data_IF_305119881923
#
_entry.id   IF_305119881923
#
_cell.length_a   1.000
_cell.length_b   1.000
_cell.length_c   1.000
_cell.angle_alpha   90.00
_cell.angle_beta   90.00
_cell.angle_gamma   90.00
#
_symmetry.space_group_name_H-M   'P 1'
#
loop_
_entity.id
_entity.type
_entity.pdbx_description
1 polymer ?
#
# COMPACT_ATOMS: atom_id res chain seq x y z
N UNK A 1 10.46 14.04 -19.36
CA UNK A 1 10.83 13.98 -18.23
C UNK A 1 12.56 14.16 -18.28
N UNK A 2 13.20 14.67 -19.24
CA UNK A 2 14.75 14.36 -18.84
C UNK A 2 15.03 15.40 -18.40
N UNK A 3 14.25 16.65 -18.66
CA UNK A 3 14.84 17.93 -18.28
C UNK A 3 14.21 18.64 -16.88
N UNK A 4 15.85 19.28 -16.57
CA UNK A 4 15.48 19.48 -15.08
C UNK A 4 14.04 20.34 -14.86
N UNK A 5 13.13 20.57 -15.76
CA UNK A 5 12.12 21.42 -15.13
C UNK A 5 10.84 20.67 -15.59
N UNK A 6 11.02 19.53 -15.74
CA UNK A 6 9.48 18.66 -16.54
C UNK A 6 8.82 18.30 -15.08
N UNK A 7 7.75 18.59 -14.36
CA UNK A 7 7.14 18.22 -13.57
C UNK A 7 6.77 16.49 -13.64
N UNK A 8 6.35 16.06 -14.92
CA UNK A 8 5.93 14.87 -14.98
C UNK A 8 6.33 14.51 -16.73
N UNK A 9 7.07 13.12 -17.01
CA UNK A 9 7.18 12.39 -18.23
C UNK A 9 5.96 11.93 -19.03
N UNK A 10 5.37 11.36 -19.84
CA UNK A 10 4.77 10.43 -20.82
C UNK A 10 4.44 9.40 -20.39
N UNK A 11 3.32 8.78 -20.45
CA UNK A 11 3.10 6.98 -19.83
C UNK A 11 3.61 6.67 -21.33
N UNK A 12 3.86 5.62 -20.44
CA UNK A 12 5.16 4.22 -20.53
C UNK A 12 4.40 2.99 -22.49
N UNK A 13 3.17 3.69 -22.23
CA UNK A 13 2.29 2.90 -23.77
C UNK A 13 1.28 4.08 -23.66
N UNK A 14 1.07 3.58 -25.21
CA UNK A 14 -0.20 4.16 -25.56
C UNK A 14 -1.30 3.58 -25.53
N UNK A 15 -1.49 2.10 -25.76
CA UNK A 15 -2.82 1.50 -24.76
C UNK A 15 -2.96 1.91 -23.83
N UNK A 16 -2.02 2.50 -22.62
CA UNK A 16 -2.22 2.36 -20.92
C UNK A 16 -3.16 4.16 -20.99
N UNK A 17 -2.07 5.11 -22.08
CA UNK A 17 -2.60 6.11 -21.87
C UNK A 17 -4.18 6.59 -22.39
N UNK A 18 -4.39 5.48 -23.40
CA UNK A 18 -5.70 5.38 -24.01
C UNK A 18 -6.73 5.13 -22.93
N UNK A 19 -6.76 4.18 -22.27
CA UNK A 19 -7.32 3.39 -21.05
C UNK A 19 -7.36 4.17 -19.99
N UNK A 20 -6.38 5.32 -19.73
CA UNK A 20 -6.85 6.21 -18.30
C UNK A 20 -7.78 7.18 -18.94
N UNK A 21 -7.50 7.78 -20.54
CA UNK A 21 -8.35 8.96 -21.57
C UNK A 21 -9.71 8.08 -20.63
N UNK A 22 -9.90 6.72 -21.49
CA UNK A 22 -11.46 6.16 -21.39
C UNK A 22 -12.15 6.50 -19.63
N UNK A 23 -11.05 6.07 -18.80
CA UNK A 23 -11.21 5.85 -16.80
C UNK A 23 -12.05 7.22 -17.35
N UNK A 24 -11.16 8.48 -17.42
CA UNK A 24 -11.24 10.32 -17.47
C UNK A 24 -12.77 10.27 -17.69
N UNK A 25 -13.67 9.59 -19.18
CA UNK A 25 -14.35 10.12 -20.01
C UNK A 25 -15.21 9.51 -19.25
N UNK A 26 -15.16 7.77 -18.19
CA UNK A 26 -16.16 7.51 -17.41
C UNK A 26 -16.23 7.78 -16.38
N UNK A 27 -15.54 8.65 -15.42
CA UNK A 27 -15.87 9.50 -14.44
C UNK A 27 -16.72 10.52 -14.61
N UNK A 28 -16.77 11.46 -15.34
CA UNK A 28 -17.12 12.43 -16.22
C UNK A 28 -18.58 12.08 -16.56
N UNK A 29 -18.71 10.98 -17.31
CA UNK A 29 -20.04 10.52 -17.71
C UNK A 29 -21.27 9.86 -16.50
N UNK A 30 -20.44 9.39 -15.23
CA UNK A 30 -21.12 8.66 -13.99
C UNK A 30 -21.08 10.02 -13.55
N UNK A 31 -20.72 11.54 -13.08
CA UNK A 31 -21.23 12.14 -12.96
C UNK A 31 -19.95 13.22 -12.14
N UNK A 32 -19.16 12.63 -12.19
CA UNK A 32 -17.99 12.98 -11.04
C UNK A 32 -17.62 13.93 -11.84
N UNK A 33 -17.13 15.40 -10.58
CA UNK A 33 -17.02 16.96 -11.20
C UNK A 33 -15.27 17.05 -11.71
N UNK A 34 -15.08 17.27 -13.20
CA UNK A 34 -13.67 17.54 -13.57
C UNK A 34 -13.51 18.74 -13.34
N UNK A 35 -12.64 18.91 -12.27
CA UNK A 35 -11.64 20.39 -11.63
C UNK A 35 -10.63 21.10 -12.73
N UNK A 36 -9.98 19.88 -12.99
CA UNK A 36 -8.61 20.07 -13.53
C UNK A 36 -8.96 18.77 -14.84
N UNK A 37 -8.97 18.80 -16.23
CA UNK A 37 -8.98 18.18 -17.04
C UNK A 37 -7.18 17.96 -17.60
N UNK A 38 -6.74 16.84 -17.14
CA UNK A 38 -5.33 16.69 -17.92
C UNK A 38 -5.66 15.95 -19.81
N UNK A 39 -6.59 15.97 -20.24
CA UNK A 39 -6.62 15.33 -21.48
C UNK A 39 -7.01 16.62 -22.56
N UNK A 40 -6.63 17.62 -22.26
CA UNK A 40 -6.47 19.04 -22.94
C UNK A 40 -5.26 19.74 -22.67
N UNK A 41 -4.39 18.96 -22.05
CA UNK A 41 -3.10 19.38 -22.06
C UNK A 41 -1.81 19.22 -23.09
N UNK A 42 -1.79 20.11 -23.42
CA UNK A 42 0.22 20.30 -24.46
C UNK A 42 0.55 20.24 -23.80
N UNK A 43 1.32 18.99 -24.64
CA UNK A 43 2.87 18.49 -23.81
C UNK A 43 4.17 19.13 -24.81
N UNK A 44 4.81 19.49 -23.63
CA UNK A 44 6.40 20.05 -24.38
C UNK A 44 7.02 18.85 -24.42
N UNK A 45 7.19 18.15 -25.66
CA UNK A 45 8.42 17.36 -25.88
C UNK A 45 8.01 16.58 -27.60
N UNK A 46 8.20 15.39 -27.52
CA UNK A 46 8.01 14.70 -28.50
C UNK A 46 6.50 14.28 -29.34
N UNK A 47 6.59 14.95 -30.46
CA UNK A 47 4.44 15.19 -30.85
C UNK A 47 3.94 13.15 -31.01
N UNK A 48 4.95 12.10 -30.80
CA UNK A 48 4.54 11.03 -31.02
C UNK A 48 4.64 10.26 -29.50
N UNK A 49 4.76 10.64 -28.34
CA UNK A 49 4.91 10.59 -26.69
C UNK A 49 3.64 10.42 -26.60
N UNK A 50 3.32 9.20 -25.45
CA UNK A 50 2.00 9.18 -24.94
C UNK A 50 1.94 10.08 -23.96
N UNK A 51 0.92 10.97 -24.64
CA UNK A 51 0.90 12.55 -23.12
C UNK A 51 -0.24 12.36 -22.62
N UNK A 52 -0.36 12.79 -21.41
CA UNK A 52 -1.56 13.01 -20.90
C UNK A 52 -1.15 13.69 -19.37
N UNK A 53 -1.83 14.86 -19.80
CA UNK A 53 -1.61 15.65 -18.00
C UNK A 53 -2.44 15.33 -16.84
N UNK A 54 -2.28 16.09 -15.97
CA UNK A 54 -2.82 15.45 -14.48
C UNK A 54 -4.81 15.59 -14.41
N UNK A 55 -5.12 14.79 -13.99
CA UNK A 55 -6.90 14.97 -13.89
C UNK A 55 -7.41 15.16 -12.67
N UNK A 56 -7.90 16.38 -12.07
CA UNK A 56 -8.62 16.31 -10.29
C UNK A 56 -10.29 15.60 -10.61
N UNK A 57 -10.96 15.36 -10.16
CA UNK A 57 -11.63 14.75 -9.78
C UNK A 57 -12.58 15.29 -8.80
N UNK A 58 -13.73 15.92 -8.46
CA UNK A 58 -14.05 16.01 -7.36
C UNK A 58 -15.55 15.48 -7.33
N UNK A 59 -16.05 15.53 -5.91
CA UNK A 59 -17.55 15.08 -5.91
C UNK A 59 -17.56 13.04 -6.76
N UNK A 60 -16.51 12.45 -6.32
CA UNK A 60 -16.59 10.64 -6.79
C UNK A 60 -17.14 10.02 -5.76
N UNK A 61 -18.11 9.48 -6.06
CA UNK A 61 -18.58 7.79 -5.53
C UNK A 61 -18.11 6.55 -5.67
N UNK A 62 -18.50 5.86 -4.25
CA UNK A 62 -17.80 4.36 -4.27
C UNK A 62 -18.25 3.52 -5.08
N UNK A 63 -19.01 3.85 -6.37
CA UNK A 63 -19.90 2.96 -7.27
C UNK A 63 -19.18 3.35 -8.49
N UNK A 64 -18.82 4.68 -8.98
CA UNK A 64 -18.07 4.91 -10.17
C UNK A 64 -16.84 4.13 -10.37
N UNK A 65 -16.40 3.54 -11.55
CA UNK A 65 -15.51 2.77 -12.30
C UNK A 65 -14.02 3.53 -11.59
N UNK A 66 -13.36 4.73 -11.60
CA UNK A 66 -12.67 5.57 -11.37
C UNK A 66 -12.43 5.70 -9.88
N UNK A 67 -13.34 5.44 -8.89
CA UNK A 67 -13.25 5.19 -7.66
C UNK A 67 -12.45 3.37 -7.26
N UNK A 68 -12.99 2.09 -7.98
CA UNK A 68 -13.19 1.16 -8.07
C UNK A 68 -12.09 0.54 -8.64
N UNK A 69 -11.71 0.91 -9.98
CA UNK A 69 -10.39 0.32 -10.71
C UNK A 69 -9.21 1.32 -10.34
N UNK A 70 -7.85 0.36 -10.29
CA UNK A 70 -6.78 1.21 -9.81
C UNK A 70 -6.06 1.82 -11.57
N UNK A 71 -6.55 3.51 -11.58
CA UNK A 71 -6.05 3.77 -12.94
C UNK A 71 -4.55 4.00 -13.30
N UNK A 72 -4.00 4.05 -12.19
CA UNK A 72 -1.98 3.93 -12.52
C UNK A 72 -2.23 4.94 -13.53
N UNK A 73 -2.32 5.91 -13.40
CA UNK A 73 -2.21 7.34 -14.16
C UNK A 73 -2.27 8.60 -12.94
N UNK A 74 -1.86 9.67 -13.96
CA UNK A 74 -2.03 11.31 -13.52
C UNK A 74 -3.21 11.53 -13.30
N UNK A 75 -4.01 10.74 -12.59
CA UNK A 75 -5.82 10.75 -11.81
C UNK A 75 -5.72 11.13 -10.21
N UNK A 76 -6.46 11.86 -10.10
CA UNK A 76 -6.80 12.11 -8.63
C UNK A 76 -8.10 12.00 -8.27
N UNK A 77 -8.49 11.30 -7.76
CA UNK A 77 -10.48 11.29 -7.32
C UNK A 77 -10.44 11.43 -6.23
N UNK A 78 -11.29 13.06 -5.63
CA UNK A 78 -11.69 13.14 -4.67
C UNK A 78 -13.25 12.64 -4.10
N UNK A 79 -13.14 12.49 -2.94
CA UNK A 79 -14.26 11.62 -2.41
C UNK A 79 -14.83 12.47 -1.23
N UNK A 80 -15.73 12.97 -1.22
CA UNK A 80 -15.91 14.05 -0.17
C UNK A 80 -17.10 13.20 1.13
N UNK A 81 -16.82 13.40 2.39
CA UNK A 81 -17.58 12.67 3.46
C UNK A 81 -18.29 13.70 4.62
N UNK A 82 -18.58 13.12 5.30
CA UNK A 82 -19.46 14.52 6.23
C UNK A 82 -18.81 14.10 7.58
N UNK A 83 -18.77 13.41 7.74
CA UNK A 83 -17.47 12.77 9.21
C UNK A 83 -16.38 11.92 8.94
N UNK A 84 -15.51 12.07 9.90
CA UNK A 84 -14.59 11.65 10.57
C UNK A 84 -14.48 9.73 10.06
N UNK A 85 -15.86 9.46 10.55
CA UNK A 85 -16.47 8.17 10.55
C UNK A 85 -16.57 7.27 9.54
N UNK A 86 -16.94 8.24 8.33
CA UNK A 86 -17.82 7.96 7.58
C UNK A 86 -16.27 8.07 6.69
N UNK A 87 -14.99 8.71 6.55
CA UNK A 87 -14.24 8.63 5.98
C UNK A 87 -13.28 6.98 6.09
N UNK A 88 -13.52 6.78 7.40
CA UNK A 88 -12.92 5.41 8.01
C UNK A 88 -13.48 4.39 7.58
N UNK A 89 -14.98 4.52 7.55
CA UNK A 89 -15.77 3.35 7.41
C UNK A 89 -15.19 3.39 5.47
N UNK A 90 -15.24 4.30 4.80
CA UNK A 90 -14.29 4.58 3.16
C UNK A 90 -13.26 3.83 3.03
N UNK A 91 -12.42 3.76 3.82
CA UNK A 91 -10.68 3.24 4.10
C UNK A 91 -11.39 1.47 4.20
N UNK A 92 -11.92 1.49 5.30
CA UNK A 92 -11.82 -0.19 5.59
C UNK A 92 -12.71 -0.86 5.00
N UNK A 93 -13.60 -0.49 4.01
CA UNK A 93 -14.92 -1.03 3.19
C UNK A 93 -13.98 -1.75 1.99
N UNK A 94 -12.74 -0.84 1.17
CA UNK A 94 -12.14 -0.96 0.65
C UNK A 94 -10.81 -2.42 -0.10
N UNK A 95 -11.25 -2.84 -0.41
CA UNK A 95 -10.36 -4.58 -0.64
C UNK A 95 -9.50 -4.39 -1.08
N UNK A 96 -8.75 -2.92 -1.10
CA UNK A 96 -7.22 -3.36 -0.71
C UNK A 96 -6.44 -2.01 0.89
N UNK A 97 -5.56 -2.55 1.03
CA UNK A 97 -5.27 -1.83 1.92
C UNK A 97 -3.78 -1.57 2.33
N UNK A 98 -2.98 -1.31 1.39
CA UNK A 98 -2.01 -0.82 1.26
C UNK A 98 -1.35 0.20 1.96
N UNK A 99 -1.75 1.53 1.74
CA UNK A 99 -1.53 2.67 2.43
C UNK A 99 -2.22 3.47 2.35
N UNK A 100 -2.54 4.41 3.61
CA UNK A 100 -3.34 5.56 3.63
C UNK A 100 -2.52 6.79 4.43
N UNK A 101 -2.85 8.05 4.32
CA UNK A 101 -2.36 9.31 5.31
C UNK A 101 -3.29 10.06 5.75
N UNK A 102 -3.17 10.70 6.81
CA UNK A 102 -4.28 11.61 7.53
C UNK A 102 -3.39 13.02 7.76
N UNK A 103 -3.80 13.41 7.11
CA UNK A 103 -3.14 15.52 7.73
C UNK A 103 -4.18 16.12 8.39
N UNK A 104 -3.73 16.23 10.04
CA UNK A 104 -4.01 16.72 10.70
C UNK A 104 -2.87 17.69 11.96
N UNK A 105 -3.38 18.56 12.52
CA UNK A 105 -2.37 18.99 13.65
C UNK A 105 -2.85 18.59 15.00
N UNK A 106 -4.20 17.70 15.00
CA UNK A 106 -4.75 17.11 15.93
C UNK A 106 -3.88 15.70 16.31
N UNK A 107 -3.25 15.85 17.27
CA UNK A 107 -2.65 13.97 17.60
C UNK A 107 -3.41 13.13 18.40
N UNK A 108 -4.37 14.10 18.68
CA UNK A 108 -5.82 12.82 19.33
C UNK A 108 -6.12 12.26 18.00
N UNK A 109 -6.65 12.80 16.90
CA UNK A 109 -6.98 12.48 16.06
C UNK A 109 -6.00 11.54 15.08
N UNK A 110 -4.78 11.64 14.83
CA UNK A 110 -3.89 11.07 14.17
C UNK A 110 -3.74 9.93 15.07
N UNK A 111 -3.62 9.69 16.52
CA UNK A 111 -3.43 8.63 17.07
C UNK A 111 -4.99 7.78 17.18
N UNK A 112 -6.15 8.26 16.92
CA UNK A 112 -6.91 7.30 16.30
C UNK A 112 -6.98 6.63 15.22
N UNK A 113 -7.00 7.47 14.13
CA UNK A 113 -6.95 7.37 12.89
C UNK A 113 -5.82 5.55 12.57
N UNK A 114 -4.38 5.91 13.37
CA UNK A 114 -3.61 4.75 13.52
C UNK A 114 -4.50 3.60 13.73
N UNK A 115 -5.46 3.53 14.48
CA UNK A 115 -6.25 2.23 15.11
C UNK A 115 -7.08 2.00 14.51
N UNK A 116 -7.57 3.02 14.14
CA UNK A 116 -9.38 2.61 13.06
C UNK A 116 -9.28 1.92 11.81
N UNK A 117 -8.12 2.68 11.47
CA UNK A 117 -7.83 2.01 9.66
C UNK A 117 -7.51 0.84 9.60
N UNK A 118 -7.73 0.20 8.51
CA UNK A 118 -7.15 -1.31 8.59
C UNK A 118 -6.93 -1.20 7.10
N UNK A 119 -5.22 -0.83 7.27
CA UNK A 119 -4.03 -1.01 6.02
C UNK A 119 -2.60 -0.95 6.76
N UNK A 120 -1.70 -1.40 5.57
CA UNK A 120 -0.62 -1.76 5.94
C UNK A 120 0.63 -0.93 6.61
N UNK A 121 0.42 0.66 6.39
CA UNK A 121 0.85 1.78 6.05
C UNK A 121 0.15 2.62 6.52
N UNK A 122 0.60 3.89 7.48
CA UNK A 122 0.26 5.04 7.60
C UNK A 122 0.99 5.98 7.63
N UNK A 123 0.60 7.01 6.89
CA UNK A 123 1.27 8.06 6.95
C UNK A 123 0.50 9.49 7.81
N UNK A 124 1.39 10.43 8.89
CA UNK A 124 0.90 10.89 9.27
C UNK A 124 1.66 12.52 8.78
N UNK A 125 0.66 13.23 8.12
CA UNK A 125 1.45 14.51 7.69
C UNK A 125 2.62 14.42 6.82
N UNK A 126 2.01 12.74 5.95
CA UNK A 126 2.97 12.89 5.04
C UNK A 126 2.15 11.36 4.03
N UNK A 127 2.57 11.85 2.99
CA UNK A 127 1.06 12.08 1.72
C UNK A 127 1.76 10.35 1.27
N UNK A 128 2.99 9.82 1.07
CA UNK A 128 3.18 8.18 0.73
C UNK A 128 4.18 7.66 1.97
N UNK A 129 3.35 6.90 2.31
CA UNK A 129 4.00 6.44 3.72
C UNK A 129 4.80 4.82 3.83
N UNK A 130 5.52 5.27 2.40
CA UNK A 130 6.88 4.32 2.47
C UNK A 130 8.19 4.22 3.29
N UNK A 131 8.07 3.41 4.47
CA UNK A 131 9.56 3.29 5.28
C UNK A 131 10.71 3.57 4.43
N UNK A 132 11.83 3.67 5.21
CA UNK A 132 13.35 2.97 4.82
C UNK A 132 13.33 1.37 4.96
N UNK A 133 14.39 1.02 3.60
CA UNK A 133 14.34 -0.56 3.64
C UNK A 133 14.24 -1.23 4.78
N UNK A 134 14.87 -1.04 5.64
CA UNK A 134 15.41 -2.18 6.62
C UNK A 134 14.02 -2.35 7.80
N UNK A 135 13.21 -1.48 7.42
CA UNK A 135 11.97 -1.67 8.03
C UNK A 135 10.94 -2.81 7.01
N UNK A 136 9.76 -3.35 8.04
CA UNK A 136 9.04 -4.71 6.86
C UNK A 136 7.94 -3.11 6.72
N UNK A 137 7.39 -3.30 5.27
CA UNK A 137 6.35 -2.51 4.67
C UNK A 137 5.47 -3.54 3.92
N UNK A 138 4.20 -2.98 3.51
CA UNK A 138 3.18 -3.52 2.64
C UNK A 138 1.86 -3.81 3.13
N UNK A 139 1.21 -4.19 2.76
CA UNK A 139 -0.37 -3.76 2.66
C UNK A 139 -0.98 -4.86 3.33
N UNK A 140 -2.34 -4.41 3.81
CA UNK A 140 -3.00 -5.67 4.44
C UNK A 140 -4.32 -6.18 2.94
N UNK A 141 -5.01 -6.74 3.30
CA UNK A 141 -6.41 -7.70 2.69
C UNK A 141 -5.97 -8.24 1.29
N UNK A 142 -6.39 -7.68 0.14
CA UNK A 142 -5.57 -7.62 -1.13
C UNK A 142 -4.63 -7.23 -1.70
N UNK A 143 -3.84 -6.74 -1.22
CA UNK A 143 -2.62 -5.59 -1.21
C UNK A 143 -1.72 -6.34 -0.94
N UNK A 144 -1.43 -7.59 -0.36
CA UNK A 144 -0.59 -8.91 0.49
C UNK A 144 -0.64 -9.96 -0.51
N UNK A 145 0.05 -10.55 -0.64
CA UNK A 145 -0.34 -12.49 -0.31
C UNK A 145 0.43 -12.84 0.74
N UNK A 146 -0.49 -13.54 2.03
CA UNK A 146 0.13 -13.97 3.00
C UNK A 146 0.07 -13.08 3.96
N UNK A 147 1.43 -13.25 5.55
CA UNK A 147 0.85 -12.49 6.67
C UNK A 147 2.11 -11.58 6.75
N UNK A 148 3.59 -12.30 5.99
CA UNK A 148 4.66 -11.60 5.98
C UNK A 148 5.11 -10.78 4.75
N UNK A 149 5.64 -9.87 5.16
CA UNK A 149 6.38 -8.86 3.81
C UNK A 149 8.08 -9.26 3.78
N UNK A 150 8.61 -8.90 2.47
CA UNK A 150 9.65 -9.48 2.31
C UNK A 150 10.76 -8.62 2.50
N UNK A 151 10.73 -7.04 3.30
CA UNK A 151 11.73 -6.69 3.64
C UNK A 151 11.68 -6.37 4.87
N UNK A 152 12.77 -5.66 6.03
CA UNK A 152 13.23 -5.93 7.05
C UNK A 152 13.74 -7.47 7.80
N UNK A 153 13.83 -7.56 9.02
CA UNK A 153 13.60 -8.33 9.78
C UNK A 153 12.84 -9.67 9.53
N UNK A 154 11.47 -8.96 8.99
CA UNK A 154 10.83 -10.38 8.36
C UNK A 154 11.31 -11.23 7.38
N UNK A 155 11.72 -10.24 6.21
CA UNK A 155 12.27 -10.79 5.35
C UNK A 155 13.16 -11.94 5.66
N UNK A 156 13.78 -12.11 6.59
CA UNK A 156 14.82 -13.04 7.10
C UNK A 156 13.66 -14.01 7.08
N UNK A 157 12.81 -14.16 7.87
CA UNK A 157 11.77 -15.11 8.69
C UNK A 157 11.07 -15.89 7.43
N UNK A 158 10.79 -14.99 6.08
CA UNK A 158 9.85 -15.08 5.06
C UNK A 158 10.10 -16.08 3.92
N UNK A 159 11.95 -15.49 3.71
CA UNK A 159 13.29 -16.65 3.28
C UNK A 159 14.02 -18.06 3.92
N UNK A 160 13.39 -17.46 5.33
CA UNK A 160 13.96 -18.79 6.02
C UNK A 160 13.06 -19.85 6.49
N UNK A 161 13.22 -21.40 7.44
CA UNK A 161 12.51 -21.83 7.89
C UNK A 161 13.03 -22.08 9.23
N UNK A 162 12.38 -22.03 10.34
CA UNK A 162 12.72 -22.10 11.65
C UNK A 162 12.73 -23.84 12.29
N UNK A 163 14.07 -24.13 12.78
CA UNK A 163 14.33 -25.35 12.80
C UNK A 163 14.68 -25.18 14.72
N UNK A 164 13.81 -25.90 15.09
CA UNK A 164 13.88 -26.07 16.84
C UNK A 164 15.21 -27.50 16.86
N UNK A 165 15.86 -27.25 17.77
CA UNK A 165 17.04 -28.85 17.93
C UNK A 165 17.20 -28.11 19.92
N UNK A 166 17.02 -29.26 20.19
CA UNK A 166 16.77 -29.37 21.46
C UNK A 166 18.14 -30.52 21.74
N UNK A 167 18.84 -30.51 22.60
CA UNK A 167 19.97 -31.26 22.62
C UNK A 167 20.90 -31.45 24.23
N UNK A 168 20.64 -32.95 24.82
CA UNK A 168 21.56 -33.20 25.56
C UNK A 168 23.03 -33.80 25.82
N UNK A 169 23.74 -32.99 26.07
CA UNK A 169 24.95 -33.86 26.61
C UNK A 169 25.49 -34.49 27.72
N UNK A 170 25.79 -35.82 27.33
CA UNK A 170 25.69 -36.69 28.97
C UNK A 170 26.79 -37.07 29.00
N UNK A 171 27.55 -36.76 30.12
CA UNK A 171 28.77 -36.66 30.91
C UNK A 171 29.33 -38.12 30.63
N UNK A 172 30.74 -38.97 29.47
CA UNK A 172 31.10 -40.25 29.56
C UNK A 172 31.01 -40.60 31.02
N UNK A 173 31.49 -40.14 32.06
CA UNK A 173 31.52 -40.58 33.11
C UNK A 173 30.69 -40.98 33.68
N UNK A 174 29.30 -40.37 33.70
CA UNK A 174 28.45 -40.64 34.33
C UNK A 174 27.32 -41.09 33.18
N UNK A 175 27.31 -41.85 32.07
CA UNK A 175 26.55 -43.01 31.42
C UNK A 175 25.76 -43.61 32.00
N UNK A 176 24.28 -43.65 32.24
CA UNK A 176 23.64 -44.41 32.49
C UNK A 176 23.68 -45.96 32.05
N UNK A 177 24.50 -47.01 32.78
CA UNK A 177 24.32 -48.37 32.16
C UNK A 177 23.00 -49.27 31.69
N UNK A 178 22.25 -48.54 32.05
CA UNK A 178 20.60 -48.98 31.60
C UNK A 178 20.29 -48.15 30.67
N UNK A 179 20.62 -48.32 29.28
CA UNK A 179 20.35 -47.78 28.12
C UNK A 179 19.56 -46.33 28.12
N UNK A 180 19.01 -46.37 27.04
CA UNK A 180 18.79 -44.72 26.49
C UNK A 180 17.51 -44.13 27.16
N UNK A 181 17.71 -43.19 28.73
CA UNK A 181 16.74 -42.55 29.05
C UNK A 181 16.22 -41.86 28.64
N UNK A 182 14.73 -41.55 27.89
CA UNK A 182 14.14 -40.93 27.39
C UNK A 182 13.14 -40.07 27.80
N UNK A 183 13.19 -39.82 29.27
CA UNK A 183 12.38 -39.38 30.17
C UNK A 183 13.12 -37.76 30.20
N UNK A 184 12.44 -36.68 30.04
CA UNK A 184 12.01 -35.37 30.66
C UNK A 184 13.00 -35.00 31.86
N UNK A 185 13.56 -33.76 31.36
CA UNK A 185 14.93 -33.36 32.57
C UNK A 185 13.64 -32.61 33.50
N UNK A 186 13.50 -33.29 35.01
CA UNK A 186 13.26 -33.34 35.78
C UNK A 186 13.60 -31.72 36.76
N UNK A 187 13.26 -30.76 36.35
CA UNK A 187 14.06 -29.41 37.32
C UNK A 187 13.94 -29.99 38.92
N UNK A 188 15.16 -30.06 39.30
CA UNK A 188 16.08 -30.20 40.87
C UNK A 188 15.64 -28.54 41.56
#
# INVERSE_FOLDING_TARGET
>A
GSEKEADMGPLVTRAHRDRIAGLIDSGEAAGAKVVIDGRTVEARGAADGFWLGPTLFDNVTPDMEIYTEEIFGPVLSVVRVSSYAEGVELINANAYGNGTAVFTNDGGAARRFEKDVQVGMIGVNVPVPVPVAYYSFGGWKRSLFGDTHAHGTEGVHFFTRGKVVTTRWIDPANRPTDGLQLGFPRNV
#
